data_IF_738996908624
#
_entry.id   IF_738996908624
#
_cell.length_a   1.000
_cell.length_b   1.000
_cell.length_c   1.000
_cell.angle_alpha   90.00
_cell.angle_beta   90.00
_cell.angle_gamma   90.00
#
_symmetry.space_group_name_H-M   'P 1'
#
loop_
_entity.id
_entity.type
_entity.pdbx_description
1 polymer ?
#
# COMPACT_ATOMS: atom_id res chain seq x y z
N UNK A 1 16.14 5.99 -8.24
CA UNK A 1 15.52 6.73 -7.33
C UNK A 1 15.54 6.79 -5.49
N UNK A 2 17.22 6.82 -5.14
CA UNK A 2 17.44 7.13 -3.83
C UNK A 2 17.71 8.42 -3.64
N UNK A 3 17.70 9.72 -4.28
CA UNK A 3 17.91 11.16 -3.98
C UNK A 3 16.49 11.52 -3.71
N UNK A 4 14.87 11.05 -4.77
CA UNK A 4 14.10 11.85 -4.16
C UNK A 4 13.34 11.34 -2.94
N UNK A 5 13.55 10.20 -2.10
CA UNK A 5 13.21 10.07 -1.13
C UNK A 5 13.79 10.90 -0.04
N UNK A 6 15.55 10.98 -0.02
CA UNK A 6 15.62 11.75 1.27
C UNK A 6 15.18 13.36 0.77
N UNK A 7 14.68 14.08 -0.31
CA UNK A 7 14.29 15.18 -0.16
C UNK A 7 12.68 14.98 0.53
N UNK A 8 12.37 14.19 -0.40
CA UNK A 8 10.91 13.98 0.38
C UNK A 8 10.51 13.87 1.99
N UNK A 9 11.89 13.54 2.25
CA UNK A 9 11.76 13.40 4.07
C UNK A 9 12.02 14.75 4.62
N UNK A 10 13.36 15.20 3.93
CA UNK A 10 13.82 16.86 4.21
C UNK A 10 12.31 17.42 4.80
N UNK A 11 11.90 17.66 3.05
CA UNK A 11 10.75 18.36 3.08
C UNK A 11 9.44 18.06 4.32
N UNK A 12 9.21 16.80 4.40
CA UNK A 12 8.16 16.36 5.87
C UNK A 12 8.73 16.61 7.13
N UNK A 13 10.35 16.78 7.25
CA UNK A 13 10.61 17.05 8.11
C UNK A 13 10.50 18.42 8.65
N UNK A 14 11.06 19.41 7.83
CA UNK A 14 10.74 20.72 8.01
C UNK A 14 9.40 20.88 7.55
N UNK A 15 8.48 20.81 7.25
CA UNK A 15 7.08 20.61 7.39
C UNK A 15 6.44 20.69 8.90
N UNK A 16 7.01 19.46 9.69
CA UNK A 16 6.57 18.72 10.40
C UNK A 16 7.02 19.59 11.54
N UNK A 17 8.29 19.50 11.91
CA UNK A 17 9.16 20.04 13.24
C UNK A 17 9.35 21.84 13.36
N UNK A 18 8.91 22.57 11.66
CA UNK A 18 8.71 23.61 11.68
C UNK A 18 7.67 24.38 11.67
N UNK A 19 6.22 23.46 11.08
CA UNK A 19 5.43 23.54 11.69
C UNK A 19 4.74 23.43 12.98
N UNK A 20 5.53 22.38 13.86
CA UNK A 20 5.11 22.77 15.05
C UNK A 20 5.53 23.95 15.93
N UNK A 21 7.35 23.87 15.88
CA UNK A 21 7.18 25.42 16.45
C UNK A 21 6.43 26.47 16.17
N UNK A 22 5.94 26.74 14.51
CA UNK A 22 5.22 27.83 14.55
C UNK A 22 3.61 27.68 15.29
N UNK A 23 3.48 26.64 15.47
CA UNK A 23 1.98 26.20 16.50
C UNK A 23 2.32 26.74 17.84
N UNK A 24 3.45 26.23 18.74
CA UNK A 24 4.16 26.94 19.62
C UNK A 24 4.29 28.52 19.60
N UNK A 25 4.81 29.04 19.09
CA UNK A 25 4.79 30.30 18.47
C UNK A 25 3.34 31.17 18.46
N UNK A 26 2.74 30.39 17.56
CA UNK A 26 1.03 30.83 17.73
C UNK A 26 0.21 30.86 19.07
N UNK A 27 0.69 29.72 19.41
CA UNK A 27 -0.40 29.78 20.97
C UNK A 27 0.14 30.59 21.73
N UNK A 28 1.59 31.16 21.73
CA UNK A 28 2.23 32.04 22.75
C UNK A 28 1.58 33.53 22.31
N UNK A 29 1.80 33.77 21.30
CA UNK A 29 1.38 35.36 20.85
C UNK A 29 0.02 35.52 20.66
N UNK A 30 -1.43 34.40 20.65
CA UNK A 30 -2.33 34.70 20.51
C UNK A 30 -3.22 35.04 21.46
N UNK A 31 -4.39 35.74 21.30
CA UNK A 31 -4.78 36.65 21.98
C UNK A 31 -6.42 36.04 22.30
N UNK A 32 -6.71 35.79 21.10
CA UNK A 32 -8.43 35.35 21.02
C UNK A 32 -8.26 33.90 21.74
N UNK A 33 -9.31 33.61 22.92
CA UNK A 33 -9.26 32.25 23.61
C UNK A 33 -9.69 31.11 22.84
N UNK A 34 -10.27 31.43 21.73
CA UNK A 34 -11.00 29.81 20.89
C UNK A 34 -9.92 29.49 20.05
N UNK A 35 -9.05 30.28 19.30
CA UNK A 35 -7.68 30.13 18.46
C UNK A 35 -6.62 29.64 19.57
N UNK A 36 -6.44 30.00 20.66
CA UNK A 36 -5.46 29.42 21.40
C UNK A 36 -5.97 28.09 22.17
N UNK A 37 -7.45 27.58 22.41
CA UNK A 37 -7.92 26.29 22.86
C UNK A 37 -7.90 25.89 21.50
N UNK A 38 -7.83 26.17 20.49
CA UNK A 38 -7.58 24.93 19.30
C UNK A 38 -6.04 24.89 19.24
N UNK A 39 -5.10 25.77 18.94
CA UNK A 39 -3.61 25.82 19.15
C UNK A 39 -3.36 24.45 19.73
N UNK A 40 -4.08 25.01 21.27
CA UNK A 40 -3.23 23.76 22.44
C UNK A 40 -4.12 22.03 22.52
N UNK A 41 -5.21 22.31 21.98
CA UNK A 41 -5.90 21.07 21.27
C UNK A 41 -4.87 20.38 20.12
N UNK A 42 -4.30 21.02 19.00
CA UNK A 42 -3.53 20.66 17.85
C UNK A 42 -2.57 20.07 18.55
N UNK A 43 -1.23 20.87 19.67
CA UNK A 43 -0.24 20.41 20.01
C UNK A 43 -0.79 19.26 20.67
N UNK A 44 -1.83 19.36 21.41
CA UNK A 44 -1.76 17.84 22.56
C UNK A 44 -1.90 16.69 21.37
N UNK A 45 -2.79 17.20 20.88
CA UNK A 45 -3.34 16.17 19.49
C UNK A 45 -1.88 15.28 19.00
N UNK A 46 -1.25 16.11 18.06
CA UNK A 46 0.11 15.95 17.25
C UNK A 46 1.00 15.19 18.57
N UNK A 47 1.68 15.29 20.26
CA UNK A 47 1.90 14.87 20.73
C UNK A 47 1.87 13.83 21.10
N UNK A 48 0.25 13.18 21.59
CA UNK A 48 -0.42 12.06 21.42
C UNK A 48 0.27 11.20 20.25
N UNK A 49 -0.37 11.75 19.29
CA UNK A 49 -0.42 10.49 18.05
C UNK A 49 1.72 10.13 18.08
N UNK A 50 2.22 11.12 18.26
CA UNK A 50 3.82 10.90 17.76
C UNK A 50 4.11 10.25 19.19
N UNK A 51 3.69 10.16 20.61
CA UNK A 51 4.04 9.08 21.30
C UNK A 51 3.43 7.62 21.16
N UNK A 52 2.16 7.84 20.74
CA UNK A 52 1.43 6.46 20.33
C UNK A 52 1.80 6.07 18.41
N UNK A 53 2.22 6.69 17.70
CA UNK A 53 2.07 5.94 16.57
C UNK A 53 3.57 5.63 16.48
N UNK A 54 4.70 6.46 16.87
CA UNK A 54 6.22 6.74 16.88
C UNK A 54 6.78 4.57 17.18
N UNK A 55 6.20 4.29 18.38
CA UNK A 55 6.52 3.06 18.99
C UNK A 55 5.81 1.42 18.21
N UNK A 56 4.67 2.11 17.47
CA UNK A 56 4.07 0.96 16.87
C UNK A 56 4.38 1.03 15.42
N UNK A 57 5.20 1.99 14.75
CA UNK A 57 5.35 2.53 13.33
C UNK A 57 5.63 1.39 12.86
N UNK A 58 6.30 -0.03 13.31
CA UNK A 58 7.19 -1.60 12.43
C UNK A 58 6.24 -1.91 12.51
N UNK A 59 4.79 -2.22 13.24
CA UNK A 59 3.84 -3.67 13.12
C UNK A 59 2.32 -2.61 13.09
N UNK A 60 2.22 -1.40 12.58
CA UNK A 60 0.80 -0.60 12.09
C UNK A 60 0.86 -0.45 10.51
N UNK A 61 -0.37 -1.08 9.90
CA UNK A 61 -0.91 -0.78 8.99
C UNK A 61 -0.92 0.75 8.42
N UNK A 62 -0.93 1.30 6.94
CA UNK A 62 -1.20 2.65 6.63
C UNK A 62 -1.94 3.48 7.18
N UNK A 63 -3.20 3.08 7.18
CA UNK A 63 -4.46 3.36 7.68
C UNK A 63 -4.77 3.48 8.83
N UNK A 64 -3.61 3.71 10.14
CA UNK A 64 -3.55 4.16 11.22
C UNK A 64 -3.61 5.71 11.34
N UNK A 65 -2.34 5.92 10.39
CA UNK A 65 -2.37 7.33 9.96
C UNK A 65 -2.91 8.15 9.17
N UNK A 66 -4.53 7.44 8.69
CA UNK A 66 -5.59 8.44 8.53
C UNK A 66 -6.05 9.56 9.74
N UNK A 67 -5.84 9.48 11.09
CA UNK A 67 -6.39 10.32 11.98
C UNK A 67 -5.41 11.26 12.09
N UNK A 68 -4.60 11.11 11.45
CA UNK A 68 -3.20 12.36 11.47
C UNK A 68 -3.41 13.22 10.21
N UNK A 69 -4.50 12.79 8.76
CA UNK A 69 -4.79 13.03 7.30
C UNK A 69 -4.39 15.12 7.35
N UNK A 70 -5.42 15.49 8.78
CA UNK A 70 -5.55 16.79 8.56
C UNK A 70 -4.20 17.77 9.32
N UNK A 71 -3.27 16.87 9.83
CA UNK A 71 -2.29 17.80 10.83
C UNK A 71 -1.52 18.44 9.89
N UNK A 72 -1.18 18.00 8.44
CA UNK A 72 0.34 18.84 7.93
C UNK A 72 -0.66 19.79 6.71
N UNK A 73 -2.07 20.07 6.85
CA UNK A 73 -2.95 21.28 6.28
C UNK A 73 -2.97 22.08 7.72
N UNK A 74 -3.01 21.68 8.71
CA UNK A 74 -2.79 23.11 9.63
C UNK A 74 -1.18 23.52 9.76
N UNK A 75 -0.36 22.60 9.90
CA UNK A 75 1.09 23.09 9.60
C UNK A 75 1.32 23.83 8.48
N UNK A 76 0.70 23.24 7.16
CA UNK A 76 0.87 24.57 6.22
C UNK A 76 -0.14 25.65 6.62
N UNK A 77 -0.93 25.53 7.15
CA UNK A 77 -1.96 26.98 7.19
C UNK A 77 -0.64 27.90 8.07
N UNK A 78 -0.21 27.63 9.18
CA UNK A 78 0.85 27.81 9.96
C UNK A 78 2.16 28.83 9.39
N UNK A 79 2.42 27.97 8.09
CA UNK A 79 3.34 28.38 7.31
C UNK A 79 3.03 29.81 6.94
N UNK A 80 1.41 29.50 6.22
CA UNK A 80 1.46 30.68 5.49
C UNK A 80 1.09 31.99 6.13
N UNK A 81 0.93 31.84 7.46
CA UNK A 81 0.55 32.97 8.48
C UNK A 81 1.82 33.25 8.70
N UNK A 82 2.56 32.69 8.51
CA UNK A 82 4.07 33.06 8.97
C UNK A 82 4.92 33.09 8.00
N UNK A 83 4.73 33.19 6.49
CA UNK A 83 4.98 33.96 5.82
C UNK A 83 4.17 34.87 5.31
N UNK A 84 3.31 35.05 5.61
CA UNK A 84 2.62 36.87 5.84
C UNK A 84 2.85 38.31 6.54
N UNK A 85 3.24 37.40 7.45
CA UNK A 85 4.05 38.19 8.60
C UNK A 85 4.99 38.87 8.17
N UNK A 86 6.17 38.19 7.20
CA UNK A 86 7.30 38.76 6.47
C UNK A 86 7.56 39.25 5.59
N UNK A 87 6.48 38.74 4.19
CA UNK A 87 6.31 39.38 3.01
C UNK A 87 4.89 39.88 2.89
N UNK A 88 4.13 40.70 3.04
CA UNK A 88 3.27 41.20 3.33
C UNK A 88 2.38 41.85 2.19
N UNK A 89 3.05 42.66 1.06
CA UNK A 89 2.71 42.59 -0.54
C UNK A 89 2.52 42.03 -1.40
N UNK A 90 3.62 40.37 -1.63
CA UNK A 90 3.47 39.48 -2.67
C UNK A 90 2.50 38.51 -2.01
N UNK A 91 2.27 38.33 -0.73
CA UNK A 91 1.72 37.37 -0.09
C UNK A 91 0.65 36.63 -0.60
N UNK A 92 -0.43 36.69 -1.44
CA UNK A 92 -1.26 36.09 -2.46
C UNK A 92 -0.96 35.74 -3.75
N UNK A 93 -0.14 36.29 -4.76
CA UNK A 93 0.45 35.67 -5.62
C UNK A 93 1.03 34.77 -5.24
N UNK A 94 2.19 34.79 -3.88
CA UNK A 94 3.26 34.03 -3.46
C UNK A 94 2.53 32.74 -2.82
N UNK A 95 1.41 32.61 -1.83
CA UNK A 95 0.71 31.57 -1.55
C UNK A 95 -0.14 30.83 -2.54
N UNK A 96 -0.62 31.20 -3.77
CA UNK A 96 -1.30 31.15 -4.71
C UNK A 96 -0.38 30.45 -5.74
N UNK A 97 0.48 30.63 -5.67
CA UNK A 97 1.79 29.81 -6.34
C UNK A 97 2.04 28.82 -5.90
N UNK A 98 2.27 28.38 -4.56
CA UNK A 98 2.71 27.17 -3.66
C UNK A 98 1.54 26.13 -3.80
N UNK A 99 0.37 26.49 -3.73
CA UNK A 99 -0.67 26.08 -3.59
C UNK A 99 -1.01 24.90 -5.59
N UNK A 100 -0.97 25.91 -5.90
CA UNK A 100 -0.73 25.57 -7.45
C UNK A 100 0.28 24.03 -7.59
N UNK A 101 1.22 24.43 -7.10
CA UNK A 101 2.52 23.65 -7.01
C UNK A 101 2.03 22.31 -6.59
N UNK A 102 1.36 22.48 -5.17
CA UNK A 102 1.34 21.30 -4.42
C UNK A 102 0.56 20.54 -4.96
N UNK A 103 -0.83 20.88 -5.25
CA UNK A 103 -1.80 20.70 -6.03
C UNK A 103 -1.65 20.16 -7.36
N UNK A 104 -0.80 20.26 -8.15
CA UNK A 104 -0.14 19.88 -9.37
C UNK A 104 0.79 18.45 -9.15
N UNK A 105 1.46 18.94 -7.95
CA UNK A 105 2.82 17.85 -7.72
C UNK A 105 1.22 16.42 -6.72
N UNK A 106 0.29 17.24 -6.24
CA UNK A 106 -0.46 15.94 -5.39
C UNK A 106 -1.16 14.75 -6.98
N UNK A 107 -1.60 15.77 -8.12
CA UNK A 107 -2.26 15.22 -9.12
C UNK A 107 -0.91 14.75 -9.98
N UNK A 108 -0.07 14.69 -9.97
CA UNK A 108 1.22 13.96 -10.57
C UNK A 108 1.26 12.27 -9.66
N UNK A 109 1.78 12.60 -8.38
CA UNK A 109 1.77 11.44 -7.56
C UNK A 109 0.65 10.58 -7.82
N UNK A 110 -0.06 10.85 -7.71
CA UNK A 110 -1.86 10.50 -8.02
C UNK A 110 -1.97 9.25 -9.04
N UNK A 111 -1.46 10.06 -10.33
CA UNK A 111 -1.48 9.36 -11.42
C UNK A 111 -0.37 8.73 -12.00
N UNK A 112 1.03 8.58 -11.10
CA UNK A 112 2.08 7.76 -11.04
C UNK A 112 1.49 6.67 -10.45
N UNK A 113 0.92 6.67 -9.01
CA UNK A 113 0.46 5.16 -8.07
C UNK A 113 -0.57 4.71 -9.34
N UNK A 114 -1.70 5.74 -9.21
CA UNK A 114 -2.55 4.79 -10.37
C UNK A 114 -1.93 3.66 -11.97
N UNK A 115 -0.64 4.54 -12.54
CA UNK A 115 0.38 3.89 -13.54
C UNK A 115 1.05 2.14 -12.69
N UNK A 116 1.35 2.59 -11.37
CA UNK A 116 2.02 1.57 -10.72
C UNK A 116 0.89 0.95 -10.68
N UNK A 117 -0.23 0.80 -10.13
CA UNK A 117 -1.00 0.01 -9.93
C UNK A 117 -1.51 -0.58 -11.13
N UNK A 118 -1.86 0.09 -12.25
CA UNK A 118 -2.44 -0.39 -13.32
C UNK A 118 -1.45 -1.20 -14.17
N UNK A 119 0.20 -0.80 -13.59
CA UNK A 119 0.90 -1.93 -14.21
C UNK A 119 0.88 -3.69 -13.64
N UNK A 120 0.17 -3.39 -11.91
CA UNK A 120 0.53 -4.79 -11.47
C UNK A 120 -0.65 -5.51 -12.56
N UNK A 121 -1.05 -5.23 -13.10
CA UNK A 121 -2.54 -6.19 -13.60
C UNK A 121 -1.76 -6.57 -15.05
N UNK A 122 -1.04 -6.03 -15.65
CA UNK A 122 -0.02 -6.72 -16.49
C UNK A 122 1.44 -7.45 -15.77
N UNK A 123 1.98 -8.25 -16.42
CA UNK A 123 3.12 -9.04 -16.46
C UNK A 123 3.99 -8.16 -15.52
N UNK A 124 4.04 -8.38 -14.18
CA UNK A 124 4.78 -7.27 -13.60
C UNK A 124 5.44 -8.14 -12.24
N UNK A 125 6.91 -7.39 -12.01
CA UNK A 125 8.19 -8.24 -11.55
C UNK A 125 7.78 -7.80 -10.03
N UNK A 126 6.69 -6.84 -9.68
CA UNK A 126 6.50 -6.29 -8.40
C UNK A 126 6.34 -7.20 -7.09
N UNK A 127 6.92 -6.79 -5.46
CA UNK A 127 6.49 -8.18 -4.63
C UNK A 127 5.23 -7.89 -4.33
N UNK A 128 4.91 -8.66 -4.07
CA UNK A 128 3.28 -9.10 -3.39
C UNK A 128 3.43 -8.78 -1.78
N UNK A 129 2.89 -7.34 -1.93
CA UNK A 129 3.12 -6.72 -0.34
C UNK A 129 1.29 -6.53 0.09
N UNK A 130 0.49 -6.33 -1.34
CA UNK A 130 -0.71 -6.50 -1.67
C UNK A 130 -1.32 -7.11 -2.26
N UNK A 131 -2.67 -8.31 -2.73
CA UNK A 131 -3.25 -8.63 -3.67
C UNK A 131 -4.50 -8.48 -4.30
N UNK A 132 -4.40 -8.18 -5.69
CA UNK A 132 -5.81 -7.40 -5.95
C UNK A 132 -6.58 -8.68 -6.67
N UNK A 133 -8.10 -8.14 -6.37
CA UNK A 133 -8.87 -8.74 -6.36
C UNK A 133 -8.89 -9.69 -7.38
N UNK A 134 -8.60 -8.75 -9.32
CA UNK A 134 -9.12 -9.21 -10.39
C UNK A 134 -7.73 -10.30 -10.54
N UNK A 135 -6.41 -10.40 -9.81
CA UNK A 135 -5.16 -11.42 -10.10
C UNK A 135 -6.07 -12.87 -9.24
N UNK A 136 -7.06 -12.29 -7.80
CA UNK A 136 -7.31 -13.60 -7.23
C UNK A 136 -8.32 -13.99 -7.89
N UNK A 137 -9.46 -13.37 -8.88
CA UNK A 137 -10.35 -13.91 -9.63
C UNK A 137 -9.78 -14.99 -10.80
N UNK A 138 -9.10 -14.54 -11.68
CA UNK A 138 -8.32 -14.91 -12.57
C UNK A 138 -7.46 -16.33 -12.01
N UNK A 139 -7.08 -16.60 -10.99
CA UNK A 139 -6.36 -17.40 -10.51
C UNK A 139 -7.48 -18.76 -9.82
N UNK A 140 -8.79 -18.34 -9.42
CA UNK A 140 -9.47 -18.97 -9.24
C UNK A 140 -10.47 -19.33 -10.15
N UNK A 141 -10.26 -18.89 -10.93
CA UNK A 141 -10.64 -19.49 -12.32
C UNK A 141 -10.04 -20.46 -12.88
N UNK A 142 -8.63 -20.22 -12.95
CA UNK A 142 -7.95 -20.94 -13.54
C UNK A 142 -7.82 -22.19 -12.81
N UNK A 143 -7.50 -22.11 -11.59
CA UNK A 143 -7.66 -23.26 -10.72
C UNK A 143 -9.19 -24.05 -10.79
N UNK A 144 -10.07 -23.59 -11.26
CA UNK A 144 -11.65 -24.62 -11.24
C UNK A 144 -11.40 -25.07 -12.76
N UNK A 145 -10.97 -24.20 -13.30
CA UNK A 145 -10.74 -24.86 -15.55
C UNK A 145 -9.80 -25.99 -15.11
N UNK A 146 -8.64 -26.31 -14.55
CA UNK A 146 -7.39 -27.03 -14.38
C UNK A 146 -8.04 -28.30 -13.44
N UNK A 147 -8.78 -27.56 -12.46
CA UNK A 147 -9.08 -28.91 -11.85
C UNK A 147 -9.80 -30.00 -11.66
N UNK A 148 -10.30 -30.43 -13.55
CA UNK A 148 -10.66 -31.60 -13.99
C UNK A 148 -11.77 -32.40 -13.11
N UNK A 149 -12.54 -31.65 -12.68
CA UNK A 149 -13.64 -32.03 -11.72
C UNK A 149 -13.56 -32.41 -10.02
N UNK A 150 -12.24 -32.65 -10.17
CA UNK A 150 -12.23 -32.61 -8.28
C UNK A 150 -12.90 -31.75 -7.25
N UNK A 151 -13.34 -32.08 -6.19
CA UNK A 151 -13.99 -30.93 -5.01
C UNK A 151 -12.97 -30.90 -4.29
N UNK A 152 -11.54 -31.66 -4.44
CA UNK A 152 -10.49 -30.57 -3.99
C UNK A 152 -9.26 -30.77 -4.17
N UNK A 153 -8.51 -29.38 -4.66
CA UNK A 153 -7.17 -29.04 -5.14
C UNK A 153 -6.21 -28.81 -4.38
N UNK A 154 -4.78 -28.87 -3.94
CA UNK A 154 -3.66 -28.25 -3.57
C UNK A 154 -3.19 -27.55 -3.45
N UNK A 155 -2.70 -26.16 -3.07
CA UNK A 155 -2.08 -25.14 -3.03
C UNK A 155 -0.97 -25.62 -2.59
N UNK A 156 0.55 -25.12 -3.39
CA UNK A 156 1.97 -25.25 -2.65
C UNK A 156 2.46 -23.81 -3.36
N UNK A 157 4.11 -23.98 -3.04
CA UNK A 157 4.95 -22.30 -3.12
C UNK A 157 4.99 -21.65 -2.15
N UNK A 158 5.13 -20.24 -2.59
CA UNK A 158 5.87 -19.42 -1.49
C UNK A 158 4.88 -19.30 -0.41
N UNK A 159 5.15 -19.33 1.24
CA UNK A 159 4.75 -19.14 1.58
C UNK A 159 3.80 -17.68 2.04
N UNK A 160 4.83 -16.92 2.00
CA UNK A 160 4.36 -15.64 1.80
C UNK A 160 3.18 -15.62 0.66
N UNK A 161 3.07 -16.11 -0.90
CA UNK A 161 2.32 -15.92 -1.35
C UNK A 161 0.55 -16.74 -1.27
N UNK A 162 1.01 -17.51 -1.13
CA UNK A 162 -0.04 -18.80 -0.22
C UNK A 162 -1.00 -17.89 0.83
N UNK A 163 -0.02 -17.63 1.95
CA UNK A 163 -1.05 -16.84 3.20
C UNK A 163 -1.12 -15.44 2.49
N UNK A 164 -0.95 -14.73 1.63
CA UNK A 164 -1.85 -13.62 1.46
C UNK A 164 -2.95 -13.91 0.61
N UNK A 165 -3.00 -14.48 -0.52
CA UNK A 165 -4.25 -15.16 -1.53
C UNK A 165 -4.60 -16.18 -1.82
N UNK A 166 -4.46 -17.13 -0.69
CA UNK A 166 -5.19 -18.55 -0.51
C UNK A 166 -6.58 -18.29 0.03
N UNK A 167 -6.74 -17.50 0.79
CA UNK A 167 -7.95 -17.09 1.57
C UNK A 167 -9.13 -16.22 0.20
N UNK A 168 -8.36 -15.52 -0.32
CA UNK A 168 -9.51 -14.90 -0.95
C UNK A 168 -9.29 -15.41 -2.38
N UNK A 169 -8.58 -15.97 -3.09
CA UNK A 169 -8.77 -18.14 -3.70
C UNK A 169 -9.83 -18.75 -3.54
N UNK A 170 -9.60 -19.73 -2.25
CA UNK A 170 -10.73 -19.84 -1.59
C UNK A 170 -12.16 -19.51 -1.81
N UNK A 171 -12.12 -18.59 -1.29
CA UNK A 171 -13.80 -17.44 -1.36
C UNK A 171 -14.62 -18.31 -3.04
N UNK A 172 -13.46 -17.79 -3.68
CA UNK A 172 -14.35 -17.46 -4.83
C UNK A 172 -14.03 -19.21 -6.04
N UNK A 173 -13.09 -20.16 -5.59
CA UNK A 173 -13.20 -21.73 -6.08
C UNK A 173 -14.50 -22.16 -5.15
N UNK A 174 -14.60 -21.77 -3.97
CA UNK A 174 -16.09 -22.16 -3.06
C UNK A 174 -17.24 -22.12 -3.93
N UNK A 175 -17.43 -21.03 -4.50
CA UNK A 175 -18.53 -20.71 -5.51
C UNK A 175 -18.68 -21.95 -6.29
N UNK A 176 -17.55 -22.13 -6.80
CA UNK A 176 -17.81 -23.25 -7.99
C UNK A 176 -17.46 -24.93 -7.45
N UNK A 177 -17.47 -24.69 -5.60
CA UNK A 177 -17.80 -26.41 -5.26
C UNK A 177 -16.15 -26.59 -5.21
N UNK A 178 -15.15 -26.07 -5.07
CA UNK A 178 -13.92 -26.73 -5.12
C UNK A 178 -13.38 -25.77 -3.76
N UNK A 179 -12.69 -26.96 -2.97
CA UNK A 179 -11.96 -26.63 -1.84
C UNK A 179 -10.41 -26.49 -1.76
N UNK A 180 -9.83 -25.72 -1.89
CA UNK A 180 -8.65 -25.57 -1.58
C UNK A 180 -7.97 -25.90 -0.42
N UNK A 181 -6.52 -26.75 -0.73
CA UNK A 181 -5.61 -27.25 0.89
C UNK A 181 -4.42 -26.83 0.67
N UNK A 182 -3.86 -25.89 1.96
CA UNK A 182 -2.13 -26.14 1.60
C UNK A 182 -1.73 -27.61 1.92
N UNK A 183 -0.29 -27.86 0.75
CA UNK A 183 -0.10 -29.43 0.96
C UNK A 183 0.83 -29.31 2.27
N UNK A 184 0.39 -30.36 2.50
CA UNK A 184 1.24 -31.20 3.63
C UNK A 184 1.35 -32.49 3.76
N UNK A 185 2.66 -33.10 4.32
CA UNK A 185 2.56 -34.62 4.66
C UNK A 185 1.65 -35.84 4.56
N UNK A 186 0.35 -35.22 4.86
CA UNK A 186 -0.90 -36.13 4.93
C UNK A 186 -1.99 -35.71 3.42
N UNK A 187 -1.40 -34.86 2.57
CA UNK A 187 -2.44 -34.94 1.76
C UNK A 187 -2.06 -35.78 0.59
N UNK A 188 -3.33 -36.13 -0.04
CA UNK A 188 -3.48 -37.23 -0.86
C UNK A 188 -2.84 -37.20 -1.99
N UNK A 189 -1.50 -37.85 -2.63
CA UNK A 189 -1.04 -37.50 -4.20
C UNK A 189 -1.72 -37.61 -5.20
N UNK A 190 -2.89 -37.66 -5.32
CA UNK A 190 -4.11 -38.58 -6.54
C UNK A 190 -4.95 -37.02 -6.28
N UNK A 191 -4.86 -35.83 -6.04
CA UNK A 191 -5.41 -34.70 -5.67
C UNK A 191 -4.56 -33.44 -7.04
N UNK A 192 -5.22 -32.90 -7.62
CA UNK A 192 -4.46 -31.73 -8.48
C UNK A 192 -3.50 -30.90 -7.91
N UNK A 193 -2.26 -30.54 -8.15
CA UNK A 193 -1.79 -29.60 -7.26
C UNK A 193 -1.32 -28.56 -8.38
N UNK A 194 -1.51 -27.16 -7.72
CA UNK A 194 -1.27 -26.02 -8.07
C UNK A 194 -0.07 -25.39 -7.33
N UNK A 195 0.97 -24.86 -8.12
CA UNK A 195 2.02 -24.08 -7.45
C UNK A 195 1.92 -22.61 -7.76
N UNK A 196 1.82 -21.89 -6.91
CA UNK A 196 1.88 -20.25 -7.09
C UNK A 196 3.29 -19.94 -6.72
N UNK A 197 3.81 -19.18 -7.47
CA UNK A 197 5.03 -18.53 -7.35
C UNK A 197 5.03 -16.72 -8.22
N UNK A 198 5.87 -16.11 -7.73
CA UNK A 198 6.16 -14.92 -8.28
C UNK A 198 6.57 -14.63 -10.00
N UNK A 199 6.00 -14.17 -10.84
CA UNK A 199 6.02 -14.41 -12.09
C UNK A 199 7.31 -13.96 -12.75
N UNK A 200 8.26 -13.58 -11.41
CA UNK A 200 9.99 -12.85 -11.84
C UNK A 200 10.63 -14.41 -12.39
N UNK A 201 9.57 -15.55 -10.89
CA UNK A 201 10.79 -16.63 -11.10
C UNK A 201 9.80 -17.61 -11.66
N UNK A 202 8.89 -17.23 -12.87
CA UNK A 202 8.64 -18.27 -13.97
C UNK A 202 9.57 -19.30 -14.74
N UNK A 203 10.58 -18.25 -15.63
CA UNK A 203 11.45 -18.90 -16.26
C UNK A 203 12.01 -19.91 -15.20
N UNK A 204 12.72 -19.53 -13.83
CA UNK A 204 12.95 -20.39 -13.42
C UNK A 204 12.39 -22.03 -12.62
N UNK A 205 11.22 -21.66 -12.75
CA UNK A 205 9.94 -22.90 -11.84
C UNK A 205 10.04 -24.11 -13.07
N UNK A 206 9.79 -22.73 -14.83
CA UNK A 206 9.77 -23.84 -16.12
C UNK A 206 10.90 -24.74 -16.19
N UNK A 207 12.27 -23.86 -15.77
CA UNK A 207 13.34 -24.70 -16.08
C UNK A 207 13.76 -25.98 -15.03
N UNK A 208 12.88 -26.26 -13.83
CA UNK A 208 13.47 -26.56 -12.58
C UNK A 208 12.13 -28.07 -12.32
N UNK A 209 11.14 -27.26 -12.93
CA UNK A 209 9.49 -27.84 -12.49
C UNK A 209 9.77 -29.19 -14.33
N UNK A 210 9.30 -30.30 -13.87
CA UNK A 210 9.21 -31.12 -15.42
C UNK A 210 7.92 -31.51 -15.52
N UNK A 211 6.99 -31.65 -14.36
CA UNK A 211 5.34 -31.95 -14.64
C UNK A 211 5.19 -30.55 -14.63
N UNK A 212 5.13 -29.78 -14.96
CA UNK A 212 4.38 -28.64 -15.59
C UNK A 212 3.31 -28.96 -16.85
N UNK A 213 1.88 -29.11 -16.31
CA UNK A 213 0.91 -28.85 -17.33
C UNK A 213 0.06 -27.95 -18.12
N UNK A 214 -0.14 -27.03 -17.16
CA UNK A 214 -0.18 -25.79 -17.57
C UNK A 214 0.04 -24.39 -16.82
N UNK A 215 -0.14 -23.27 -17.26
CA UNK A 215 0.21 -22.58 -16.72
C UNK A 215 -0.22 -20.89 -16.60
N UNK A 216 -1.22 -19.95 -15.86
CA UNK A 216 -1.27 -18.74 -15.76
C UNK A 216 -0.39 -17.79 -15.26
N UNK A 217 0.13 -16.95 -16.17
CA UNK A 217 0.67 -15.61 -15.60
C UNK A 217 -0.42 -14.36 -15.33
N UNK A 218 -0.59 -13.97 -14.11
CA UNK A 218 -1.31 -12.94 -14.15
C UNK A 218 -0.71 -11.76 -13.25
N UNK A 219 -0.46 -10.86 -13.61
CA UNK A 219 0.36 -9.63 -12.55
C UNK A 219 0.95 -10.05 -12.24
N UNK A 220 1.48 -10.08 -10.63
CA UNK A 220 2.84 -10.54 -9.74
C UNK A 220 2.89 -11.82 -9.31
N UNK A 221 1.85 -12.87 -10.23
CA UNK A 221 2.17 -14.21 -9.69
C UNK A 221 1.51 -15.15 -11.20
N UNK A 222 2.37 -16.57 -10.90
CA UNK A 222 2.43 -17.58 -12.17
C UNK A 222 2.00 -18.48 -11.14
N UNK A 223 0.64 -18.99 -11.70
CA UNK A 223 -0.40 -20.54 -11.02
C UNK A 223 -0.20 -21.81 -11.99
N UNK A 224 0.96 -22.31 -12.00
CA UNK A 224 1.67 -23.88 -12.21
C UNK A 224 0.34 -24.87 -12.30
N UNK A 225 -0.40 -25.77 -12.92
CA UNK A 225 -1.05 -26.62 -12.75
C UNK A 225 -0.30 -27.93 -13.08
N UNK A 226 0.24 -28.83 -11.89
CA UNK A 226 1.16 -29.77 -12.01
C UNK A 226 0.37 -31.22 -12.52
N UNK A 227 1.25 -32.24 -13.80
CA UNK A 227 0.43 -33.44 -13.22
C UNK A 227 0.84 -34.35 -12.71
N UNK A 228 0.20 -35.12 -12.80
CA UNK A 228 -0.44 -36.06 -11.76
C UNK A 228 0.55 -37.33 -12.53
#
# INVERSE_FOLDING_TARGET
>A
MHGLNIQAFLCGFILFFGGLLLAIRALRKEKRYERRVFLGLMILFVSILFFLLVPLANEISMRFFLISLFIPFVFLGLWFDFFEEIFPRTNIIFLFGITIVLVCMNIFFVLASFKEYHSYLTNSSAGMDNVLLKEVEDSASFIVSESRGAKKVVLTGDKKYIFKAMKSMEYFTKRSGIQIIEKNKKTDPSLPVFLVENTKNKEKVLASEKNIAQYLSFGRFTLFSLKL
#
